data_IF_329721877496
#
_entry.id   IF_329721877496
#
_cell.length_a   1.000
_cell.length_b   1.000
_cell.length_c   1.000
_cell.angle_alpha   90.00
_cell.angle_beta   90.00
_cell.angle_gamma   90.00
#
_symmetry.space_group_name_H-M   'P 1'
#
loop_
_entity.id
_entity.type
_entity.pdbx_description
1 polymer ?
#
# COMPACT_ATOMS: atom_id res chain seq x y z
N UNK A 1 -40.18 5.58 54.73
CA UNK A 1 -40.46 5.20 53.40
C UNK A 1 -39.44 5.23 52.60
N UNK A 2 -38.35 4.34 52.72
CA UNK A 2 -36.86 4.64 52.21
C UNK A 2 -37.16 4.00 51.10
N UNK A 3 -36.56 4.31 49.71
CA UNK A 3 -36.42 3.53 48.46
C UNK A 3 -34.97 3.47 48.24
N UNK A 4 -34.55 2.46 48.14
CA UNK A 4 -33.55 1.54 47.53
C UNK A 4 -33.20 1.61 46.21
N UNK A 5 -32.52 1.90 45.69
CA UNK A 5 -32.33 2.05 44.28
C UNK A 5 -30.77 1.43 44.03
N UNK A 6 -30.85 -0.02 43.58
CA UNK A 6 -29.93 -0.29 43.26
C UNK A 6 -29.81 -0.46 41.67
N UNK A 7 -28.56 0.46 41.44
CA UNK A 7 -27.89 0.47 40.11
C UNK A 7 -26.98 -0.82 39.79
N UNK A 8 -27.68 -1.63 38.99
CA UNK A 8 -26.41 -2.85 38.88
C UNK A 8 -26.05 -2.02 37.76
N UNK A 9 -24.64 -2.06 37.75
CA UNK A 9 -23.64 -1.96 36.57
C UNK A 9 -23.31 -2.90 35.98
N UNK A 10 -24.05 -2.79 34.81
CA UNK A 10 -23.87 -4.38 34.10
C UNK A 10 -22.29 -4.33 33.27
N UNK A 11 -21.36 -4.91 33.67
CA UNK A 11 -20.04 -5.24 32.83
C UNK A 11 -20.33 -6.44 31.77
N UNK A 12 -20.59 -5.48 30.37
CA UNK A 12 -19.97 -6.50 29.03
C UNK A 12 -19.70 -5.75 27.96
N UNK A 13 -19.16 -4.03 28.35
CA UNK A 13 -18.83 -3.52 27.30
C UNK A 13 -17.09 -3.48 27.04
N UNK A 14 -16.16 -3.62 28.06
CA UNK A 14 -14.97 -3.55 28.20
C UNK A 14 -14.19 -4.46 27.24
N UNK A 15 -14.49 -5.64 26.24
CA UNK A 15 -14.35 -6.59 25.74
C UNK A 15 -14.40 -6.50 24.09
N UNK A 16 -14.79 -5.47 24.06
CA UNK A 16 -15.12 -4.91 22.48
C UNK A 16 -13.68 -4.03 21.92
N UNK A 17 -13.22 -3.27 22.69
CA UNK A 17 -11.94 -2.60 22.12
C UNK A 17 -10.71 -3.35 22.19
N UNK A 18 -10.57 -4.37 22.26
CA UNK A 18 -9.06 -4.57 21.90
C UNK A 18 -9.20 -5.43 20.71
N UNK A 19 -10.30 -5.90 20.16
CA UNK A 19 -10.16 -6.35 18.58
C UNK A 19 -10.04 -5.47 17.56
N UNK A 20 -10.06 -4.02 18.44
CA UNK A 20 -9.99 -3.24 16.60
C UNK A 20 -8.90 -2.94 16.48
N UNK A 21 -8.00 -2.96 16.99
CA UNK A 21 -6.66 -2.53 17.24
C UNK A 21 -5.62 -3.33 16.69
N UNK A 22 -5.75 -4.62 15.87
CA UNK A 22 -5.18 -5.69 15.64
C UNK A 22 -5.01 -5.26 14.18
N UNK A 23 -5.74 -4.59 13.46
CA UNK A 23 -6.14 -4.48 12.03
C UNK A 23 -4.92 -3.38 11.41
N UNK A 24 -4.45 -2.41 12.13
CA UNK A 24 -3.49 -1.44 11.84
C UNK A 24 -2.20 -1.52 10.92
N UNK A 25 -1.85 -3.22 11.02
CA UNK A 25 -0.24 -3.27 11.01
C UNK A 25 0.28 -3.50 9.77
N UNK A 26 -0.67 -3.16 8.47
CA UNK A 26 0.01 -3.37 7.40
C UNK A 26 1.21 -2.42 7.31
N UNK A 27 2.14 -2.55 7.13
CA UNK A 27 3.16 -1.96 6.76
C UNK A 27 4.08 -1.96 5.69
N UNK A 28 4.47 -1.36 5.31
CA UNK A 28 5.14 -1.21 3.73
C UNK A 28 6.58 -2.46 3.85
N UNK A 29 6.21 -3.38 2.90
CA UNK A 29 7.19 -4.28 2.94
C UNK A 29 8.21 -4.14 1.48
N UNK A 30 9.56 -3.71 1.42
CA UNK A 30 9.98 -3.53 0.17
C UNK A 30 10.30 -5.10 -0.74
N UNK A 31 9.84 -5.23 -1.90
CA UNK A 31 9.60 -5.72 -2.53
C UNK A 31 11.15 -6.29 -3.01
N UNK A 32 11.57 -7.43 -2.99
CA UNK A 32 13.31 -7.64 -3.61
C UNK A 32 13.39 -7.36 -4.92
N UNK A 33 14.61 -6.89 -4.76
CA UNK A 33 15.31 -6.55 -6.46
C UNK A 33 15.24 -8.00 -6.87
N UNK A 34 15.16 -7.47 -8.46
CA UNK A 34 15.41 -8.29 -9.53
C UNK A 34 16.71 -9.13 -9.39
N UNK A 35 17.23 -10.60 -9.35
CA UNK A 35 18.52 -11.01 -9.52
C UNK A 35 19.40 -11.11 -10.15
N UNK A 36 18.42 -10.90 -11.73
CA UNK A 36 19.30 -10.52 -13.31
C UNK A 36 18.82 -9.34 -14.21
N UNK A 37 19.82 -9.36 -15.18
CA UNK A 37 19.61 -7.55 -16.06
C UNK A 37 18.07 -8.09 -16.83
N UNK A 38 17.60 -6.75 -16.42
CA UNK A 38 16.64 -6.65 -17.90
C UNK A 38 16.91 -6.46 -19.16
N UNK A 39 17.77 -6.16 -19.88
CA UNK A 39 18.26 -6.56 -20.87
C UNK A 39 17.87 -7.73 -22.15
N UNK A 40 17.16 -7.64 -22.48
CA UNK A 40 16.81 -8.67 -23.30
C UNK A 40 15.64 -9.40 -22.93
N UNK A 41 15.24 -9.31 -21.72
CA UNK A 41 14.25 -9.95 -20.67
C UNK A 41 12.92 -8.70 -20.31
N UNK A 42 12.72 -8.07 -20.75
CA UNK A 42 11.91 -7.22 -20.27
C UNK A 42 10.69 -7.30 -20.54
N UNK A 43 10.18 -8.52 -20.67
CA UNK A 43 8.65 -9.29 -21.15
C UNK A 43 8.93 -10.01 -19.45
N UNK A 44 8.97 -9.55 -18.46
CA UNK A 44 8.74 -10.44 -17.12
C UNK A 44 8.37 -11.65 -17.37
N UNK A 45 6.98 -11.32 -17.57
CA UNK A 45 5.33 -12.38 -17.98
C UNK A 45 5.63 -13.08 -18.94
N UNK A 46 6.98 -13.26 -19.38
CA UNK A 46 7.47 -14.86 -20.70
C UNK A 46 7.98 -15.70 -19.35
N UNK A 47 8.39 -15.62 -18.01
CA UNK A 47 9.03 -16.35 -17.41
C UNK A 47 8.33 -16.38 -16.03
N UNK A 48 7.69 -15.06 -15.31
CA UNK A 48 7.16 -15.12 -13.92
C UNK A 48 5.59 -15.07 -14.09
N UNK A 49 5.04 -14.97 -15.11
CA UNK A 49 4.01 -15.74 -15.06
C UNK A 49 3.46 -17.18 -14.33
N UNK A 50 2.03 -17.64 -13.51
CA UNK A 50 2.08 -18.82 -13.09
C UNK A 50 2.14 -19.61 -14.19
N UNK A 51 3.09 -20.78 -14.01
CA UNK A 51 3.92 -22.42 -14.43
C UNK A 51 4.31 -21.68 -16.09
N UNK A 52 4.90 -20.59 -16.40
CA UNK A 52 5.82 -20.32 -17.45
C UNK A 52 6.88 -20.91 -18.29
N UNK A 53 7.53 -20.92 -16.65
CA UNK A 53 8.92 -21.43 -16.93
C UNK A 53 9.38 -22.07 -15.54
N UNK A 54 9.31 -23.35 -15.40
CA UNK A 54 10.08 -23.92 -13.99
C UNK A 54 11.77 -23.99 -14.18
N UNK A 55 12.43 -23.72 -13.67
CA UNK A 55 12.15 -23.27 -12.12
C UNK A 55 12.63 -21.77 -11.84
N UNK A 56 11.79 -21.07 -12.44
CA UNK A 56 11.48 -19.66 -12.43
C UNK A 56 10.77 -19.30 -11.71
N UNK A 57 10.60 -19.13 -10.38
CA UNK A 57 9.53 -18.73 -9.54
C UNK A 57 8.34 -17.74 -10.12
N UNK A 58 7.23 -17.95 -10.05
CA UNK A 58 6.03 -17.65 -10.30
C UNK A 58 5.84 -16.27 -9.78
N UNK A 59 5.79 -15.06 -10.39
CA UNK A 59 4.64 -13.84 -9.67
C UNK A 59 4.23 -14.20 -8.37
N UNK A 60 3.61 -13.63 -7.37
CA UNK A 60 2.83 -13.51 -6.43
C UNK A 60 1.07 -13.34 -7.26
N UNK A 61 0.33 -14.65 -6.74
CA UNK A 61 -1.02 -14.58 -7.00
C UNK A 61 -1.82 -12.91 -6.44
N UNK A 62 -1.21 -11.95 -6.08
CA UNK A 62 -1.70 -10.91 -5.83
C UNK A 62 -1.27 -9.43 -7.00
N UNK A 63 -0.41 -9.98 -7.97
CA UNK A 63 0.43 -9.91 -9.30
C UNK A 63 -0.82 -10.13 -10.35
N UNK A 64 -1.64 -10.90 -10.28
CA UNK A 64 -2.35 -11.13 -11.74
C UNK A 64 -2.65 -10.00 -12.50
N UNK A 65 -2.58 -9.11 -12.48
CA UNK A 65 -3.61 -8.07 -12.98
C UNK A 65 -2.04 -6.74 -13.52
N UNK A 66 -0.55 -6.91 -12.96
CA UNK A 66 0.26 -6.36 -12.94
C UNK A 66 0.84 -6.41 -14.47
N UNK A 67 1.52 -4.96 -14.93
CA UNK A 67 2.18 -4.91 -16.02
C UNK A 67 3.57 -5.27 -16.09
N UNK A 68 3.88 -6.04 -17.22
CA UNK A 68 6.29 -5.80 -16.83
C UNK A 68 6.18 -3.82 -16.23
N UNK A 69 6.04 -3.25 -16.93
CA UNK A 69 6.46 -1.71 -16.47
C UNK A 69 5.96 -2.28 -15.07
N UNK A 70 5.07 -2.15 -14.47
CA UNK A 70 4.64 -2.32 -13.13
C UNK A 70 5.11 -3.48 -12.26
N UNK A 71 5.89 -4.55 -12.52
CA UNK A 71 6.71 -5.20 -12.28
C UNK A 71 8.52 -4.22 -12.03
N UNK A 72 8.57 -3.78 -12.94
CA UNK A 72 10.21 -2.84 -13.21
C UNK A 72 9.85 -1.29 -12.31
N UNK A 73 8.85 -0.87 -11.99
CA UNK A 73 8.65 -0.18 -11.16
C UNK A 73 8.74 -0.48 -9.53
N UNK A 74 8.88 -1.86 -8.75
CA UNK A 74 9.51 -2.32 -7.98
C UNK A 74 10.22 -2.91 -7.63
N UNK A 75 10.44 -3.91 -8.86
CA UNK A 75 11.53 -4.85 -8.64
C UNK A 75 13.07 -4.54 -9.55
N UNK A 76 13.26 -3.11 -10.30
CA UNK A 76 14.42 -3.08 -10.58
C UNK A 76 14.96 -2.90 -9.38
N UNK A 77 16.51 -3.11 -9.84
CA UNK A 77 17.55 -2.76 -8.75
C UNK A 77 18.19 -1.22 -8.23
N UNK A 78 17.50 -0.41 -9.61
CA UNK A 78 17.38 1.75 -8.90
C UNK A 78 15.98 1.42 -8.91
N UNK A 79 15.06 0.77 -8.89
CA UNK A 79 13.78 1.69 -8.08
C UNK A 79 13.62 2.56 -6.71
N UNK A 80 13.13 3.30 -7.28
CA UNK A 80 13.09 4.05 -5.90
C UNK A 80 12.56 3.58 -4.24
N UNK A 81 11.73 2.66 -4.60
CA UNK A 81 11.11 1.70 -3.41
C UNK A 81 12.24 0.90 -2.65
N UNK A 82 13.25 0.76 -3.78
CA UNK A 82 14.52 -0.42 -3.01
C UNK A 82 15.67 0.11 -2.20
N UNK A 83 15.72 1.72 -2.17
CA UNK A 83 16.86 2.23 -1.24
C UNK A 83 15.66 3.51 -0.24
N UNK A 84 14.45 4.03 -0.52
CA UNK A 84 13.16 4.87 0.34
C UNK A 84 12.00 4.24 0.59
N UNK A 85 11.96 3.79 1.59
CA UNK A 85 10.53 3.32 1.54
C UNK A 85 9.37 4.49 2.05
N UNK A 86 7.82 4.13 0.60
CA UNK A 86 6.72 5.18 0.64
C UNK A 86 6.75 5.55 2.28
N UNK A 87 6.49 7.02 2.49
CA UNK A 87 5.47 7.02 3.64
C UNK A 87 4.13 6.38 3.60
N UNK A 88 3.71 6.24 4.77
CA UNK A 88 2.16 5.65 5.22
C UNK A 88 1.29 6.64 5.02
N UNK A 89 -0.20 6.75 4.43
CA UNK A 89 -1.11 7.55 4.54
C UNK A 89 -1.25 7.91 5.59
N UNK A 90 -1.43 9.61 6.39
CA UNK A 90 -1.36 9.91 7.52
C UNK A 90 -2.82 10.38 7.86
N UNK A 91 -4.20 9.78 6.71
CA UNK A 91 -5.65 10.06 6.63
C UNK A 91 -6.40 8.93 6.05
N UNK A 92 -7.57 8.65 6.08
CA UNK A 92 -8.52 7.69 5.38
C UNK A 92 -8.88 7.88 4.15
N UNK A 93 -8.97 6.95 3.64
CA UNK A 93 -8.73 7.54 1.65
C UNK A 93 -10.96 7.69 1.42
N UNK A 94 -11.71 7.34 2.46
CA UNK A 94 -12.78 7.81 2.73
C UNK A 94 -13.65 8.93 1.89
N UNK A 95 -14.09 8.96 0.71
CA UNK A 95 -14.56 10.22 -0.02
C UNK A 95 -12.87 10.90 -0.27
N UNK A 96 -11.41 11.01 -0.25
CA UNK A 96 -10.49 11.31 -0.81
C UNK A 96 -9.87 10.38 -1.50
N UNK A 97 -9.92 9.40 -1.99
CA UNK A 97 -9.59 8.63 -2.93
C UNK A 97 -8.75 8.96 -4.52
N UNK A 98 -9.07 10.26 -4.51
CA UNK A 98 -8.66 11.44 -5.73
C UNK A 98 -7.27 12.15 -4.95
N UNK A 99 -6.52 10.87 -5.11
CA UNK A 99 -4.83 11.93 -3.97
C UNK A 99 -4.74 13.75 -4.55
N UNK A 100 -4.42 13.58 -6.15
CA UNK A 100 -4.19 14.33 -7.23
C UNK A 100 -5.24 15.19 -6.63
N UNK A 101 -6.31 15.33 -6.72
CA UNK A 101 -7.24 16.93 -5.88
C UNK A 101 -6.45 17.35 -4.28
N UNK A 102 -5.40 16.83 -3.89
CA UNK A 102 -4.91 17.86 -2.74
C UNK A 102 -3.35 17.79 -2.74
N UNK A 103 -3.19 16.48 -3.16
CA UNK A 103 -1.75 16.40 -3.59
C UNK A 103 -0.72 16.93 -4.83
N UNK A 104 -1.28 17.31 -5.75
CA UNK A 104 -1.00 17.79 -7.13
C UNK A 104 -0.14 19.79 -6.49
N UNK A 105 0.54 19.61 -7.23
CA UNK A 105 1.50 21.29 -7.08
C UNK A 105 0.41 22.48 -6.61
N UNK A 106 0.59 22.53 -5.52
CA UNK A 106 -0.33 23.96 -5.09
C UNK A 106 -1.85 23.79 -5.33
N UNK A 107 -2.53 22.39 -4.85
CA UNK A 107 -3.77 22.27 -5.05
C UNK A 107 -4.31 23.03 -3.86
N UNK A 108 -4.01 22.77 -2.25
CA UNK A 108 -4.20 22.48 -1.37
C UNK A 108 -3.40 22.87 0.15
N UNK A 109 -2.82 24.18 0.55
CA UNK A 109 -2.17 24.27 1.38
C UNK A 109 -3.00 23.91 3.16
N UNK A 110 -1.94 23.38 3.54
CA UNK A 110 -0.90 23.45 3.80
C UNK A 110 -0.64 21.55 3.76
N UNK A 111 -1.40 20.93 2.84
CA UNK A 111 -1.33 19.73 2.36
C UNK A 111 0.40 19.54 1.40
N UNK A 112 1.24 18.58 1.85
CA UNK A 112 2.21 18.67 0.90
C UNK A 112 2.12 18.37 -0.65
N UNK A 113 2.64 18.86 -1.31
CA UNK A 113 2.41 18.22 -2.49
C UNK A 113 3.25 16.85 -3.15
N UNK A 114 2.32 15.95 -3.99
CA UNK A 114 3.40 14.81 -4.59
C UNK A 114 4.89 15.40 -5.15
N UNK A 115 5.91 14.57 -4.44
CA UNK A 115 7.15 14.50 -4.48
C UNK A 115 7.05 14.63 -5.93
N UNK A 116 8.44 15.20 -7.16
CA UNK A 116 8.58 15.53 -8.69
C UNK A 116 8.88 14.35 -9.28
N UNK A 117 9.33 13.29 -8.46
CA UNK A 117 9.54 11.66 -9.58
C UNK A 117 8.22 11.11 -9.16
N UNK A 118 7.09 11.57 -8.98
CA UNK A 118 6.11 11.12 -9.21
C UNK A 118 5.57 11.65 -10.64
N UNK A 119 5.83 12.63 -10.68
CA UNK A 119 5.00 12.72 -12.32
C UNK A 119 4.78 12.23 -13.08
N UNK A 120 3.55 12.01 -13.47
CA UNK A 120 2.62 11.14 -14.65
C UNK A 120 2.41 9.96 -14.03
N UNK A 121 2.39 10.14 -12.53
CA UNK A 121 1.97 8.90 -12.05
C UNK A 121 0.37 9.27 -11.78
N UNK A 122 -0.84 8.15 -12.30
CA UNK A 122 -2.14 8.22 -11.84
C UNK A 122 -2.45 7.72 -10.84
N UNK A 123 -3.63 8.02 -10.44
CA UNK A 123 -3.99 7.84 -8.58
C UNK A 123 -4.09 6.54 -8.31
N UNK A 124 -4.22 5.62 -9.20
CA UNK A 124 -4.04 4.29 -9.07
C UNK A 124 -3.15 3.81 -8.48
N UNK A 125 -1.59 4.57 -8.94
CA UNK A 125 -0.56 4.12 -8.29
C UNK A 125 -0.34 4.88 -6.92
N UNK A 126 -0.57 5.29 -6.48
CA UNK A 126 -0.81 6.02 -5.00
C UNK A 126 -0.88 5.24 -4.31
N UNK A 127 -1.94 4.26 -4.44
CA UNK A 127 -2.48 3.86 -3.28
C UNK A 127 -1.27 2.15 -3.45
N UNK A 128 -0.70 1.54 -4.17
CA UNK A 128 0.26 0.68 -4.70
C UNK A 128 1.35 0.58 -3.71
N UNK A 129 1.96 1.94 -3.14
CA UNK A 129 3.05 2.07 -2.35
C UNK A 129 2.82 3.07 -1.41
N UNK A 130 1.93 3.72 -1.36
CA UNK A 130 0.81 4.77 0.31
C UNK A 130 0.47 3.94 0.58
N UNK A 131 0.63 3.38 1.50
CA UNK A 131 -0.34 1.91 2.12
C UNK A 131 -0.89 3.20 3.52
N UNK A 132 -2.35 2.18 4.21
CA UNK A 132 -2.51 3.32 5.89
C UNK A 132 -1.76 2.91 6.53
N UNK A 133 -1.21 4.05 7.54
CA UNK A 133 -1.06 3.68 8.69
C UNK A 133 -1.25 3.56 10.11
#
# INVERSE_FOLDING_TARGET
MERHWSVKVSLPVMAALLVAFAWQQGGWTTPPAMSHPAEGRADCLMCHKAGAMEPVPDAPASHAEFSNDLCAMCHAPDAAVQTTAPTAMSHPLEGRGDCMMCHKAGAMEPVPDAPADHEGRDNKYCTLCHVAG
#
